data_IF_750931002625
#
_entry.id   IF_750931002625
#
_cell.length_a   1.000
_cell.length_b   1.000
_cell.length_c   1.000
_cell.angle_alpha   90.00
_cell.angle_beta   90.00
_cell.angle_gamma   90.00
#
_symmetry.space_group_name_H-M   'P 1'
#
loop_
_entity.id
_entity.type
_entity.pdbx_description
1 polymer ?
#
# COMPACT_ATOMS: atom_id res chain seq x y z
N UNK A 1 56.09 6.39 12.50
CA UNK A 1 54.24 6.93 12.61
C UNK A 1 53.48 6.49 11.13
N UNK A 2 52.27 5.97 11.95
CA UNK A 2 51.25 5.38 11.11
C UNK A 2 49.75 6.19 11.11
N UNK A 3 49.36 6.61 10.26
CA UNK A 3 48.41 7.18 9.79
C UNK A 3 46.92 6.27 10.36
N UNK A 4 46.23 7.44 11.34
CA UNK A 4 44.98 7.08 11.27
C UNK A 4 44.11 6.40 10.25
N UNK A 5 42.83 5.88 10.39
CA UNK A 5 42.01 5.00 9.45
C UNK A 5 40.93 5.99 9.33
N UNK A 6 40.24 6.47 8.05
CA UNK A 6 38.93 6.67 7.85
C UNK A 6 38.00 5.52 7.35
N UNK A 7 37.67 5.13 8.79
CA UNK A 7 36.06 4.34 8.79
C UNK A 7 34.91 5.31 9.41
N UNK A 8 34.80 6.50 9.80
CA UNK A 8 33.58 7.19 9.93
C UNK A 8 32.44 7.61 8.88
N UNK A 9 32.57 8.32 8.08
CA UNK A 9 31.38 9.11 7.73
C UNK A 9 30.07 7.73 7.31
N UNK A 10 30.37 7.03 6.50
CA UNK A 10 29.32 5.84 5.95
C UNK A 10 28.50 4.99 7.71
N UNK A 11 28.97 5.04 8.07
CA UNK A 11 27.87 4.53 9.63
C UNK A 11 27.38 5.44 9.89
N UNK A 12 28.10 7.02 10.14
CA UNK A 12 26.86 8.10 10.98
C UNK A 12 26.05 8.29 9.98
N UNK A 13 25.90 8.39 8.56
CA UNK A 13 24.97 8.17 7.66
C UNK A 13 23.97 7.39 7.72
N UNK A 14 24.24 6.04 7.94
CA UNK A 14 23.12 4.96 7.78
C UNK A 14 22.66 4.87 9.30
N UNK A 15 23.32 5.09 10.13
CA UNK A 15 22.57 5.46 11.51
C UNK A 15 21.85 6.48 11.64
N UNK A 16 21.57 7.51 10.63
CA UNK A 16 20.80 8.64 11.05
C UNK A 16 19.60 8.32 9.91
N UNK A 17 19.79 7.14 8.47
CA UNK A 17 18.34 7.31 7.80
C UNK A 17 18.28 6.23 8.63
N UNK A 18 18.38 5.44 9.21
CA UNK A 18 17.46 4.18 9.77
C UNK A 18 17.04 5.23 11.18
N UNK A 19 17.61 6.19 11.99
CA UNK A 19 16.39 6.61 12.95
C UNK A 19 15.10 7.73 12.16
N UNK A 20 15.75 8.29 11.05
CA UNK A 20 14.51 8.94 9.95
C UNK A 20 13.48 7.79 9.85
N UNK A 21 14.18 6.65 9.25
CA UNK A 21 12.71 5.81 9.02
C UNK A 21 11.99 5.37 10.38
N UNK A 22 12.75 4.82 11.59
CA UNK A 22 12.01 4.64 12.67
C UNK A 22 11.02 5.57 13.11
N UNK A 23 11.30 7.32 12.78
CA UNK A 23 10.65 8.16 13.65
C UNK A 23 8.98 8.09 12.40
N UNK A 24 9.95 8.11 11.55
CA UNK A 24 8.63 7.79 10.37
C UNK A 24 7.37 6.88 10.28
N UNK A 25 8.15 5.85 10.73
CA UNK A 25 7.03 4.54 11.35
C UNK A 25 6.18 4.94 12.58
N UNK A 26 6.72 5.71 13.59
CA UNK A 26 6.17 6.31 14.58
C UNK A 26 5.19 7.13 14.29
N UNK A 27 5.27 8.26 13.56
CA UNK A 27 4.16 8.91 12.80
C UNK A 27 3.20 8.44 11.77
N UNK A 28 3.82 7.46 11.36
CA UNK A 28 2.70 6.62 10.88
C UNK A 28 1.67 5.57 12.07
N UNK A 29 2.16 5.07 12.61
CA UNK A 29 1.62 4.23 13.52
C UNK A 29 0.11 5.11 14.11
N UNK A 30 0.97 6.19 14.45
CA UNK A 30 0.25 7.04 15.09
C UNK A 30 -1.02 8.16 14.29
N UNK A 31 -0.89 8.04 12.98
CA UNK A 31 -1.95 9.14 12.27
C UNK A 31 -2.71 7.83 11.67
N UNK A 32 -2.51 6.12 11.56
CA UNK A 32 -3.59 5.66 11.09
C UNK A 32 -3.92 4.42 12.46
N UNK A 33 -3.39 4.61 13.84
CA UNK A 33 -3.79 3.71 14.46
C UNK A 33 -3.35 2.44 14.68
N UNK A 34 -2.21 2.01 13.93
CA UNK A 34 -1.70 0.86 13.67
C UNK A 34 -0.77 0.40 14.71
N UNK A 35 -0.42 -0.74 14.91
CA UNK A 35 0.80 -0.53 15.90
C UNK A 35 2.24 -0.68 15.54
N UNK A 36 3.02 -0.21 16.12
CA UNK A 36 4.35 0.61 15.76
C UNK A 36 5.16 -0.84 16.02
N UNK A 37 4.74 -1.39 16.64
CA UNK A 37 5.79 -3.06 16.87
C UNK A 37 5.51 -3.38 15.19
N UNK A 38 4.09 -3.55 15.37
CA UNK A 38 3.63 -4.94 13.72
C UNK A 38 4.68 -3.65 12.61
N UNK A 39 4.50 -2.33 12.54
CA UNK A 39 5.05 -1.85 10.83
C UNK A 39 6.52 -1.60 11.38
N UNK A 40 7.02 -1.70 12.71
CA UNK A 40 8.97 -1.52 12.47
C UNK A 40 9.48 -3.04 12.10
N UNK A 41 8.15 -4.08 12.60
CA UNK A 41 8.74 -5.48 12.39
C UNK A 41 8.83 -5.63 11.18
N UNK A 42 7.62 -5.46 10.18
CA UNK A 42 7.05 -5.63 9.02
C UNK A 42 8.10 -5.20 8.01
N UNK A 43 8.70 -4.07 8.45
CA UNK A 43 9.55 -2.95 7.55
C UNK A 43 10.96 -3.79 7.60
N UNK A 44 11.53 -4.39 9.28
CA UNK A 44 12.41 -4.73 9.10
C UNK A 44 12.58 -6.58 8.70
N UNK A 45 11.60 -6.81 8.55
CA UNK A 45 11.23 -8.29 7.52
C UNK A 45 11.19 -7.93 6.34
N UNK A 46 11.13 -6.74 6.00
CA UNK A 46 10.66 -6.71 4.53
C UNK A 46 12.02 -6.20 3.63
N UNK A 47 12.50 -5.15 4.50
CA UNK A 47 13.37 -4.53 3.67
C UNK A 47 14.44 -4.67 4.66
N UNK A 48 14.79 -4.79 6.00
CA UNK A 48 15.98 -4.06 6.78
C UNK A 48 16.07 -3.18 7.40
N UNK A 49 14.71 -2.53 7.77
CA UNK A 49 14.64 -0.52 7.33
C UNK A 49 15.46 0.11 6.65
N UNK A 50 15.61 -0.73 4.96
CA UNK A 50 15.95 0.09 4.28
C UNK A 50 14.68 0.69 2.79
N UNK A 51 14.63 2.02 2.94
CA UNK A 51 13.70 2.81 2.40
C UNK A 51 13.83 2.58 0.28
N UNK A 52 14.80 1.84 0.11
CA UNK A 52 15.23 2.21 -0.88
C UNK A 52 15.57 0.35 -1.70
N UNK A 53 15.02 -0.36 -0.59
CA UNK A 53 15.20 -1.82 -1.11
C UNK A 53 14.33 -2.13 -2.55
N UNK A 54 14.82 -3.17 -3.08
CA UNK A 54 14.17 -3.06 -4.66
C UNK A 54 14.35 -5.01 -4.76
N UNK A 55 13.43 -5.66 -4.98
CA UNK A 55 12.95 -7.11 -5.22
C UNK A 55 14.05 -7.61 -7.02
N UNK A 56 14.44 -8.50 -7.04
CA UNK A 56 15.20 -9.00 -8.19
C UNK A 56 14.08 -9.59 -9.23
N UNK A 57 13.16 -10.11 -8.48
CA UNK A 57 12.32 -11.11 -9.27
C UNK A 57 10.80 -10.70 -9.19
N UNK A 58 10.00 -9.21 -8.84
CA UNK A 58 9.07 -8.70 -8.68
C UNK A 58 9.33 -7.26 -8.80
N UNK A 59 7.91 -6.35 -9.08
CA UNK A 59 8.25 -4.90 -8.52
C UNK A 59 7.99 -4.47 -7.70
N UNK A 60 8.02 -5.24 -6.45
CA UNK A 60 7.87 -4.96 -4.95
C UNK A 60 9.17 -4.44 -4.39
N UNK A 61 8.96 -3.36 -4.03
CA UNK A 61 10.24 -2.43 -3.34
C UNK A 61 9.81 -0.99 -2.47
N UNK A 62 10.64 -0.59 -1.72
CA UNK A 62 10.56 0.21 -0.65
C UNK A 62 10.34 0.10 0.75
N UNK A 63 10.16 0.64 1.82
CA UNK A 63 10.18 0.32 2.97
C UNK A 63 9.61 -0.78 3.29
N UNK A 64 8.40 -0.85 2.40
CA UNK A 64 7.43 -2.05 3.41
C UNK A 64 6.98 -3.07 1.76
N UNK A 65 7.95 -3.12 0.74
CA UNK A 65 7.99 -3.93 -0.25
C UNK A 65 6.81 -3.92 -1.13
N UNK A 66 6.14 -3.17 -0.83
CA UNK A 66 4.99 -2.91 -1.90
C UNK A 66 5.03 -2.99 -3.38
N UNK A 67 4.07 -4.38 -3.92
CA UNK A 67 4.17 -4.71 -5.41
C UNK A 67 3.01 -3.30 -6.17
N UNK A 68 3.45 -2.90 -7.28
CA UNK A 68 3.09 -2.00 -8.13
C UNK A 68 1.30 -1.90 -7.80
N UNK A 69 0.56 -3.28 -8.13
CA UNK A 69 -0.52 -2.99 -7.86
C UNK A 69 -1.29 -2.63 -6.34
N UNK A 70 -0.75 -3.26 -5.82
CA UNK A 70 -1.22 -2.65 -4.37
C UNK A 70 -0.69 -1.50 -3.88
N UNK A 71 0.44 -1.01 -4.14
CA UNK A 71 0.26 0.38 -3.86
C UNK A 71 -0.43 1.51 -4.55
N UNK A 72 -0.24 0.94 -5.49
CA UNK A 72 -1.79 2.34 -6.66
C UNK A 72 -3.08 2.35 -5.97
N UNK A 73 -3.54 0.67 -5.67
CA UNK A 73 -4.72 0.48 -4.60
C UNK A 73 -4.97 1.57 -3.34
N UNK A 74 -3.78 1.39 -2.43
CA UNK A 74 -3.49 1.83 -0.93
C UNK A 74 -3.13 3.17 -1.45
N UNK A 75 -2.52 3.87 -2.11
CA UNK A 75 -2.50 5.00 -2.58
C UNK A 75 -3.48 6.04 -3.66
N UNK A 76 -4.54 5.59 -3.77
CA UNK A 76 -5.57 5.58 -4.52
C UNK A 76 -6.64 6.00 -3.42
N UNK A 77 -7.14 5.02 -1.98
CA UNK A 77 -7.96 4.91 -1.30
C UNK A 77 -7.42 5.95 -0.25
N UNK A 78 -6.05 6.21 0.14
CA UNK A 78 -5.48 6.84 1.52
C UNK A 78 -4.85 7.46 1.20
N UNK A 79 -4.45 8.05 -0.13
CA UNK A 79 -2.94 9.16 -0.62
C UNK A 79 -3.90 10.42 -0.21
N UNK A 80 -5.23 10.62 -0.65
CA UNK A 80 -5.83 12.08 -0.24
C UNK A 80 -5.87 12.79 1.61
N UNK A 81 -5.91 11.64 2.46
CA UNK A 81 -6.32 11.91 3.87
C UNK A 81 -4.69 12.11 4.34
N UNK A 82 -4.04 11.85 3.23
CA UNK A 82 -2.00 11.96 3.76
C UNK A 82 -1.32 13.59 3.07
N UNK A 83 -1.92 14.22 2.18
CA UNK A 83 -1.78 15.02 1.47
C UNK A 83 -1.04 14.70 0.22
N UNK A 84 -0.79 13.39 -0.49
CA UNK A 84 -0.85 12.87 -1.62
C UNK A 84 -1.75 12.95 -2.66
N UNK A 85 -2.60 13.47 -2.36
CA UNK A 85 -4.27 13.31 -3.21
C UNK A 85 -3.72 13.38 -4.37
N UNK A 86 -2.78 14.21 -5.36
CA UNK A 86 -2.20 15.02 -6.28
C UNK A 86 -1.86 13.31 -6.99
N UNK A 87 -1.07 11.97 -6.13
CA UNK A 87 -0.97 11.28 -6.36
C UNK A 87 -2.51 10.06 -6.49
N UNK A 88 -3.35 10.20 -5.55
CA UNK A 88 -4.65 9.54 -5.48
C UNK A 88 -5.09 10.07 -7.09
N UNK A 89 -5.55 11.24 -6.97
CA UNK A 89 -6.52 11.56 -8.40
C UNK A 89 -5.97 10.87 -10.12
N UNK A 90 -4.19 11.08 -10.23
CA UNK A 90 -3.40 10.78 -11.08
C UNK A 90 -3.82 8.90 -11.34
N UNK A 91 -4.79 8.42 -10.22
CA UNK A 91 -4.74 6.70 -10.39
C UNK A 91 -6.40 6.51 -10.74
N UNK A 92 -6.32 5.85 -11.79
CA UNK A 92 -7.98 5.61 -12.29
C UNK A 92 -8.20 3.66 -12.40
N UNK A 93 -8.96 3.40 -11.88
CA UNK A 93 -9.06 1.83 -12.39
C UNK A 93 -9.15 1.63 -14.31
N UNK A 94 -9.20 0.46 -14.65
CA UNK A 94 -9.05 0.35 -16.40
C UNK A 94 -8.44 -1.28 -17.07
N UNK A 95 -9.06 -1.63 -17.57
CA UNK A 95 -8.70 -2.71 -17.82
C UNK A 95 -8.27 -3.77 -17.08
N UNK A 96 -9.43 -3.83 -15.68
CA UNK A 96 -9.40 -4.79 -14.49
C UNK A 96 -8.34 -4.59 -13.70
N UNK A 97 -7.81 -3.23 -13.82
CA UNK A 97 -6.43 -3.10 -12.90
C UNK A 97 -6.76 -1.54 -12.35
N UNK A 98 -5.09 -0.89 -11.70
CA UNK A 98 -5.05 0.42 -11.34
C UNK A 98 -3.66 0.49 -12.22
N UNK A 99 -3.87 1.53 -12.96
CA UNK A 99 -3.23 2.32 -13.94
C UNK A 99 -2.52 4.03 -12.97
N UNK A 100 -1.56 4.83 -13.54
CA UNK A 100 -1.39 5.99 -13.48
C UNK A 100 -1.11 6.57 -14.50
N UNK A 101 -1.97 8.25 -14.48
CA UNK A 101 -1.18 8.59 -15.74
C UNK A 101 0.23 8.91 -16.14
N UNK A 102 0.38 9.01 -17.03
CA UNK A 102 2.09 8.83 -17.98
C UNK A 102 2.81 10.09 -16.90
N UNK A 103 2.44 11.23 -16.78
CA UNK A 103 3.15 12.06 -16.76
C UNK A 103 3.17 11.89 -15.07
N UNK A 104 2.67 11.70 -14.47
CA UNK A 104 2.56 11.36 -12.75
C UNK A 104 3.20 9.88 -12.38
N UNK A 105 3.30 9.36 -12.91
CA UNK A 105 3.89 7.33 -13.22
C UNK A 105 5.13 7.33 -12.24
N UNK A 106 6.45 8.41 -12.37
CA UNK A 106 7.62 8.12 -11.75
C UNK A 106 7.70 9.24 -10.29
N UNK A 107 6.79 10.11 -10.37
CA UNK A 107 6.69 10.70 -8.98
C UNK A 107 5.75 9.68 -7.78
N UNK A 108 4.59 9.33 -8.64
CA UNK A 108 3.73 8.10 -7.45
C UNK A 108 4.35 7.00 -7.32
N UNK A 109 5.65 6.61 -8.17
CA UNK A 109 6.23 5.42 -7.80
C UNK A 109 7.40 5.44 -6.86
N UNK A 110 8.21 6.84 -7.23
CA UNK A 110 8.84 7.52 -6.36
C UNK A 110 8.92 7.45 -4.67
N UNK A 111 7.66 7.67 -4.06
CA UNK A 111 6.73 7.81 -2.80
C UNK A 111 6.69 6.79 -2.05
N UNK A 112 7.08 5.10 -2.62
CA UNK A 112 7.56 4.31 -2.17
C UNK A 112 8.49 3.86 -1.28
N UNK A 113 9.81 5.20 -1.76
CA UNK A 113 10.86 5.12 -0.77
C UNK A 113 11.02 6.39 -0.08
N UNK A 114 9.95 7.29 -0.38
CA UNK A 114 10.00 8.36 1.00
C UNK A 114 9.48 7.25 2.30
N UNK A 115 10.47 7.33 3.18
CA UNK A 115 10.14 6.80 4.44
C UNK A 115 8.36 7.15 5.04
N UNK A 116 8.26 8.33 5.08
CA UNK A 116 6.93 8.83 5.46
C UNK A 116 5.46 8.12 4.43
N UNK A 117 5.44 8.22 3.11
CA UNK A 117 4.30 7.75 2.38
C UNK A 117 4.48 6.51 2.65
N UNK A 118 5.93 5.75 2.50
CA UNK A 118 5.63 4.16 2.58
C UNK A 118 4.59 3.37 4.02
N UNK A 119 5.44 5.11 5.34
CA UNK A 119 5.00 3.79 6.45
C UNK A 119 3.25 3.99 6.24
N UNK A 120 2.88 5.56 6.14
CA UNK A 120 1.68 5.85 5.76
C UNK A 120 0.31 4.99 5.44
N UNK A 121 0.89 4.55 4.47
CA UNK A 121 0.15 3.22 3.22
C UNK A 121 0.20 1.91 3.77
N UNK A 122 1.34 1.87 4.89
CA UNK A 122 1.58 0.57 5.19
C UNK A 122 0.72 0.53 6.46
N UNK A 123 0.61 1.70 7.58
CA UNK A 123 -0.50 1.38 8.35
C UNK A 123 -2.09 1.60 8.26
N UNK A 124 -2.18 2.14 7.09
CA UNK A 124 -3.78 2.43 6.16
C UNK A 124 -3.76 1.05 5.54
N UNK A 125 -3.15 0.39 4.70
CA UNK A 125 -3.10 -1.00 4.49
C UNK A 125 -3.22 -2.05 5.78
N UNK A 126 -2.86 -1.77 6.89
CA UNK A 126 -3.06 -2.59 7.81
C UNK A 126 -4.20 -2.66 8.66
N UNK A 127 -4.87 -1.46 8.86
CA UNK A 127 -6.25 -1.28 8.98
C UNK A 127 -6.87 -2.04 7.84
N UNK A 128 -7.40 -1.75 7.41
CA UNK A 128 -7.70 -2.26 5.56
C UNK A 128 -8.07 -3.94 5.82
N UNK A 129 -6.73 -4.41 5.91
CA UNK A 129 -6.86 -5.62 6.06
C UNK A 129 -7.47 -5.95 7.34
N UNK A 130 -7.33 -4.93 8.33
CA UNK A 130 -7.70 -5.99 10.04
C UNK A 130 -8.97 -6.00 9.74
N UNK A 131 -9.88 -4.52 9.46
CA UNK A 131 -11.23 -4.96 9.59
C UNK A 131 -11.63 -6.07 8.28
N UNK A 132 -11.36 -5.99 7.64
CA UNK A 132 -11.31 -7.22 6.38
C UNK A 132 -11.48 -8.52 7.08
N UNK A 133 -10.42 -8.74 7.98
CA UNK A 133 -10.01 -10.08 8.22
C UNK A 133 -11.20 -10.18 10.24
N UNK A 134 -11.19 -9.34 10.93
CA UNK A 134 -12.00 -9.56 11.73
C UNK A 134 -13.75 -9.32 11.56
N UNK A 135 -13.76 -9.35 10.78
CA UNK A 135 -15.24 -9.36 10.06
C UNK A 135 -15.37 -11.05 9.24
N UNK A 136 -14.11 -11.59 9.14
CA UNK A 136 -14.20 -12.81 8.78
C UNK A 136 -13.61 -13.90 9.62
N UNK A 137 -12.92 -13.98 10.69
CA UNK A 137 -12.74 -14.32 11.55
C UNK A 137 -13.13 -14.57 12.95
N UNK A 138 -14.29 -13.63 13.28
CA UNK A 138 -15.15 -13.26 14.45
C UNK A 138 -13.95 -13.15 15.29
N UNK A 139 -12.98 -12.70 15.57
CA UNK A 139 -12.13 -12.46 16.69
C UNK A 139 -11.37 -10.73 15.96
N UNK A 140 -10.39 -10.34 16.92
CA UNK A 140 -8.89 -10.02 16.55
C UNK A 140 -8.10 -10.15 15.59
N UNK A 141 -7.33 -8.97 14.61
CA UNK A 141 -6.36 -10.29 13.85
C UNK A 141 -5.17 -9.67 14.64
N UNK A 142 -4.39 -10.51 14.45
CA UNK A 142 -2.64 -11.15 15.31
C UNK A 142 -2.36 -10.27 14.22
N UNK A 143 -0.95 -9.86 14.71
CA UNK A 143 0.59 -9.43 13.99
C UNK A 143 0.40 -9.95 12.62
N UNK A 144 0.55 -11.63 13.38
CA UNK A 144 0.53 -12.50 12.16
C UNK A 144 -0.50 -12.36 11.10
N UNK A 145 -1.86 -12.74 11.47
CA UNK A 145 -2.98 -12.80 10.58
C UNK A 145 -2.74 -11.22 9.51
N UNK A 146 -2.35 -10.14 10.07
CA UNK A 146 -2.30 -8.90 9.51
C UNK A 146 -0.59 -8.84 8.00
N UNK A 147 -0.04 -9.21 8.52
CA UNK A 147 1.35 -9.68 7.88
C UNK A 147 1.11 -10.94 6.71
N UNK A 148 0.12 -11.92 6.77
CA UNK A 148 -0.30 -13.02 6.48
C UNK A 148 -1.63 -12.25 4.88
N UNK A 149 -2.52 -11.69 5.51
CA UNK A 149 -3.28 -10.64 4.38
C UNK A 149 -2.40 -9.80 3.80
N UNK A 150 -0.86 -8.99 4.22
CA UNK A 150 -0.47 -8.32 3.51
C UNK A 150 0.37 -8.88 2.38
N UNK A 151 0.92 -10.59 2.72
CA UNK A 151 1.36 -11.85 1.77
C UNK A 151 0.35 -12.07 0.86
N UNK A 152 -0.77 -12.56 1.31
CA UNK A 152 -1.91 -13.42 0.31
C UNK A 152 -2.77 -12.47 -0.43
N UNK A 153 -2.65 -11.22 0.49
CA UNK A 153 -4.08 -10.39 0.11
C UNK A 153 -5.00 -11.13 0.94
N UNK A 154 -6.13 -9.84 1.25
CA UNK A 154 -6.91 -10.20 2.01
C UNK A 154 -8.01 -11.27 1.71
N UNK A 155 -8.66 -11.88 0.69
CA UNK A 155 -9.14 -12.96 0.03
C UNK A 155 -8.53 -13.82 0.29
N UNK A 156 -7.21 -13.68 -0.06
CA UNK A 156 -6.67 -15.22 0.35
C UNK A 156 -6.40 -15.69 1.73
N UNK A 157 -6.09 -14.36 2.09
CA UNK A 157 -5.66 -14.53 3.98
C UNK A 157 -7.11 -14.66 4.68
N UNK A 158 -8.31 -14.70 4.40
CA UNK A 158 -9.79 -14.95 4.42
C UNK A 158 -9.99 -16.36 4.23
N UNK A 159 -9.67 -17.08 3.05
CA UNK A 159 -9.87 -18.44 2.74
C UNK A 159 -9.40 -19.08 3.79
N UNK A 160 -7.62 -18.69 3.67
CA UNK A 160 -6.78 -19.35 4.48
C UNK A 160 -7.07 -19.53 6.17
N UNK A 161 -6.91 -18.34 6.80
CA UNK A 161 -7.12 -18.42 8.04
C UNK A 161 -8.33 -18.74 8.59
N UNK A 162 -9.71 -18.65 7.76
CA UNK A 162 -10.89 -19.61 8.51
C UNK A 162 -10.63 -20.82 8.00
N UNK A 163 -9.82 -21.66 7.08
CA UNK A 163 -9.56 -23.12 7.05
C UNK A 163 -8.71 -23.57 7.96
N UNK A 164 -7.72 -22.54 8.49
CA UNK A 164 -6.75 -22.82 9.71
C UNK A 164 -7.63 -23.01 11.03
N UNK A 165 -8.44 -22.04 11.16
CA UNK A 165 -9.36 -22.55 12.82
C UNK A 165 -10.18 -23.62 12.37
N UNK A 166 -10.79 -23.64 10.74
CA UNK A 166 -11.42 -25.57 11.05
C UNK A 166 -11.06 -26.68 10.86
N UNK A 167 -9.52 -26.53 10.46
CA UNK A 167 -8.57 -27.38 10.52
C UNK A 167 -7.35 -26.94 10.40
N UNK A 168 -6.42 -27.06 11.17
CA UNK A 168 -5.17 -26.53 11.53
C UNK A 168 -4.17 -27.50 10.84
N UNK A 169 -4.32 -28.68 11.08
CA UNK A 169 -3.22 -29.88 10.71
C UNK A 169 -3.56 -30.60 8.79
N UNK A 170 -4.89 -29.91 8.24
CA UNK A 170 -4.98 -29.96 6.81
C UNK A 170 -3.87 -29.43 5.73
N UNK A 171 -3.43 -30.27 4.93
CA UNK A 171 -2.01 -30.26 4.38
C UNK A 171 -2.79 -29.12 3.18
N UNK A 172 -1.94 -27.97 3.23
CA UNK A 172 -1.77 -26.28 2.44
C UNK A 172 -2.10 -26.61 1.61
N UNK A 173 -1.00 -27.43 0.67
CA UNK A 173 -0.97 -27.63 -0.73
C UNK A 173 -2.06 -28.09 -1.16
N UNK A 174 -2.47 -29.20 -0.48
CA UNK A 174 -4.10 -29.62 -1.13
C UNK A 174 -5.07 -28.74 -1.40
N UNK A 175 -5.64 -27.66 -0.04
CA UNK A 175 -6.04 -26.49 -0.37
C UNK A 175 -6.07 -25.37 -0.92
N UNK A 176 -5.09 -25.30 -1.60
CA UNK A 176 -3.88 -23.58 -2.03
C UNK A 176 -2.91 -24.26 -2.87
N UNK A 177 -3.30 -25.34 -4.37
CA UNK A 177 -2.38 -25.86 -4.96
C UNK A 177 -1.56 -24.83 -5.95
N UNK A 178 -2.41 -23.92 -5.82
CA UNK A 178 -1.94 -22.97 -6.88
C UNK A 178 -0.88 -21.96 -6.27
N UNK A 179 -1.07 -21.31 -5.02
CA UNK A 179 -0.10 -20.66 -4.01
C UNK A 179 1.33 -21.47 -4.00
N UNK A 180 0.60 -23.22 -3.86
CA UNK A 180 1.90 -24.08 -3.49
C UNK A 180 2.92 -24.16 -4.47
N UNK A 181 1.76 -24.18 -5.76
CA UNK A 181 2.77 -24.18 -7.23
C UNK A 181 4.10 -23.27 -6.94
N UNK A 182 3.50 -22.01 -7.14
CA UNK A 182 4.65 -20.93 -6.81
C UNK A 182 5.69 -20.99 -5.85
N UNK A 183 5.03 -21.45 -4.97
CA UNK A 183 5.89 -20.99 -3.19
C UNK A 183 5.94 -22.03 -2.22
N UNK A 184 6.98 -23.18 -3.29
CA UNK A 184 7.00 -24.53 -2.64
C UNK A 184 7.85 -24.21 -1.56
N UNK A 185 8.73 -23.51 -1.24
CA UNK A 185 9.47 -23.22 0.04
C UNK A 185 8.74 -22.96 1.11
N UNK A 186 6.96 -22.52 1.03
CA UNK A 186 6.57 -22.25 2.12
C UNK A 186 5.31 -23.45 2.45
N UNK A 187 4.97 -24.03 1.13
CA UNK A 187 3.84 -25.51 1.30
C UNK A 187 4.71 -26.17 1.64
N UNK A 188 5.98 -26.46 1.24
CA UNK A 188 6.83 -27.81 1.49
C UNK A 188 8.01 -27.80 2.67
N UNK A 189 8.29 -28.69 3.09
CA UNK A 189 9.67 -29.31 3.63
C UNK A 189 10.33 -29.30 3.31
N UNK A 190 11.99 -29.68 3.46
CA UNK A 190 13.05 -29.66 2.37
C UNK A 190 13.06 -31.26 2.23
N UNK A 191 12.32 -31.87 2.67
CA UNK A 191 12.24 -33.94 2.09
C UNK A 191 10.42 -33.63 1.02
N UNK A 192 10.43 -32.50 0.72
CA UNK A 192 9.27 -32.45 -0.47
C UNK A 192 7.44 -32.95 0.61
N UNK A 193 7.73 -33.25 1.75
CA UNK A 193 6.39 -33.23 2.37
C UNK A 193 5.56 -32.46 2.47
N UNK A 194 4.40 -31.89 2.21
CA UNK A 194 3.15 -31.05 2.07
C UNK A 194 2.77 -30.53 4.02
N UNK A 195 3.00 -29.18 3.88
CA UNK A 195 3.12 -28.50 5.62
C UNK A 195 1.52 -28.70 5.47
N UNK A 196 1.33 -28.86 6.72
CA UNK A 196 -0.22 -28.24 7.35
C UNK A 196 -0.50 -26.36 7.18
N UNK A 197 -2.00 -26.22 7.28
CA UNK A 197 -2.02 -24.74 6.88
C UNK A 197 -1.66 -23.98 8.47
N UNK A 198 -1.55 -24.46 9.84
CA UNK A 198 -1.03 -24.11 10.52
C UNK A 198 0.71 -23.97 10.76
N UNK A 199 1.82 -25.37 10.35
CA UNK A 199 2.68 -24.69 9.57
C UNK A 199 3.35 -23.55 9.03
N UNK A 200 2.47 -23.67 7.81
CA UNK A 200 2.35 -22.47 6.89
C UNK A 200 2.26 -20.77 7.45
N UNK A 201 0.85 -20.93 8.55
CA UNK A 201 0.76 -19.56 9.09
C UNK A 201 1.93 -19.13 10.18
N UNK A 202 2.15 -20.06 10.93
CA UNK A 202 3.77 -20.02 12.42
C UNK A 202 4.58 -19.60 11.23
N UNK A 203 4.92 -20.14 9.97
CA UNK A 203 6.33 -19.79 9.22
C UNK A 203 6.12 -18.64 8.88
N UNK A 204 5.14 -17.83 8.53
CA UNK A 204 4.74 -16.22 7.33
C UNK A 204 5.12 -15.41 8.63
N UNK A 205 4.09 -15.52 10.29
CA UNK A 205 4.09 -14.77 11.46
C UNK A 205 5.13 -14.52 12.35
N UNK A 206 5.90 -15.90 12.29
CA UNK A 206 7.51 -15.43 13.15
C UNK A 206 7.95 -14.48 12.72
N UNK A 207 7.65 -13.77 11.44
CA UNK A 207 8.63 -12.76 10.49
C UNK A 207 8.14 -11.36 11.55
N UNK A 208 6.90 -10.99 11.94
CA UNK A 208 6.21 -9.75 12.53
C UNK A 208 6.44 -9.94 14.12
N UNK A 209 6.40 -11.21 15.06
CA UNK A 209 6.43 -11.41 16.22
C UNK A 209 7.28 -11.56 16.97
N UNK A 210 8.15 -11.64 15.96
CA UNK A 210 9.82 -11.92 16.52
C UNK A 210 10.72 -11.04 16.87
N UNK A 211 10.81 -9.86 17.90
CA UNK A 211 11.78 -9.03 17.90
C UNK A 211 13.69 -9.56 17.59
N UNK A 212 13.36 -9.43 15.88
CA UNK A 212 14.91 -9.74 15.56
C UNK A 212 15.00 -11.14 15.08
N UNK A 213 13.68 -11.83 14.61
CA UNK A 213 13.63 -12.98 14.07
C UNK A 213 14.07 -12.92 12.58
N UNK A 214 15.19 -11.87 11.93
CA UNK A 214 15.33 -11.66 10.86
C UNK A 214 16.00 -13.16 9.74
N UNK A 215 14.93 -14.26 9.45
CA UNK A 215 15.48 -15.33 8.86
C UNK A 215 14.80 -14.44 7.37
N UNK A 216 16.43 -14.42 6.62
CA UNK A 216 16.12 -13.58 5.25
C UNK A 216 15.97 -14.80 4.58
N UNK A 217 14.35 -15.17 4.33
CA UNK A 217 13.98 -16.03 2.60
C UNK A 217 14.47 -15.11 1.45
N UNK A 218 16.02 -15.81 0.90
CA UNK A 218 16.34 -15.13 0.41
C UNK A 218 15.68 -14.67 -1.16
N UNK A 219 14.69 -14.99 -1.67
CA UNK A 219 13.93 -15.01 -2.76
C UNK A 219 12.70 -13.98 -2.45
N UNK A 220 12.31 -13.07 -3.01
CA UNK A 220 10.46 -12.31 -2.92
C UNK A 220 10.07 -13.62 -3.04
N UNK A 221 9.02 -14.02 -2.64
CA UNK A 221 7.66 -14.74 -2.73
C UNK A 221 6.65 -14.56 -3.33
N UNK A 222 6.73 -15.15 -4.64
CA UNK A 222 5.88 -14.65 -6.05
C UNK A 222 4.11 -15.29 -5.47
N UNK A 223 3.35 -14.09 -5.56
CA UNK A 223 2.02 -14.05 -5.75
C UNK A 223 1.47 -14.32 -7.10
N UNK A 224 1.01 -15.44 -7.24
CA UNK A 224 -0.05 -14.90 -8.53
C UNK A 224 -1.41 -14.10 -8.26
N UNK A 225 -1.33 -13.11 -8.87
CA UNK A 225 -2.72 -12.14 -9.02
C UNK A 225 -3.29 -12.85 -9.08
N UNK A 226 -4.28 -12.90 -8.18
CA UNK A 226 -5.58 -13.57 -8.02
C UNK A 226 -6.38 -12.34 -8.89
N UNK A 227 -6.80 -12.72 -10.31
CA UNK A 227 -7.75 -11.75 -11.32
C UNK A 227 -9.17 -11.70 -10.22
N UNK A 228 -9.63 -10.94 -9.54
CA UNK A 228 -10.20 -10.93 -8.55
C UNK A 228 -10.05 -9.98 -7.32
N UNK A 229 -8.49 -9.39 -6.96
CA UNK A 229 -8.22 -8.82 -6.23
C UNK A 229 -8.66 -7.40 -6.18
N UNK A 230 -9.76 -7.39 -7.16
CA UNK A 230 -10.11 -5.59 -7.89
C UNK A 230 -11.48 -5.76 -6.86
N UNK A 231 -12.53 -6.65 -6.25
CA UNK A 231 -13.25 -5.96 -5.82
C UNK A 231 -13.39 -6.26 -4.38
N UNK A 232 -12.51 -5.76 -4.07
CA UNK A 232 -11.84 -5.63 -2.21
C UNK A 232 -11.88 -4.01 -2.04
N UNK A 233 -12.00 -3.63 -2.90
CA UNK A 233 -12.05 -2.15 -2.38
C UNK A 233 -13.48 -1.18 -2.76
N UNK A 234 -14.73 -2.00 -2.23
CA UNK A 234 -16.01 -2.14 -2.90
C UNK A 234 -17.36 -2.01 -1.92
N UNK A 235 -16.55 -2.29 -0.79
CA UNK A 235 -17.25 -2.09 0.72
C UNK A 235 -17.41 -0.99 1.89
N UNK A 236 -17.84 -0.40 1.64
CA UNK A 236 -17.14 1.46 2.42
C UNK A 236 -18.62 2.11 1.99
N UNK A 237 -19.79 1.44 1.71
CA UNK A 237 -21.16 2.69 1.70
C UNK A 237 -21.43 2.96 3.38
N UNK A 238 -21.22 4.59 3.34
CA UNK A 238 -21.46 4.84 4.93
C UNK A 238 -22.90 5.14 5.29
N UNK A 239 -23.07 4.25 6.56
CA UNK A 239 -24.42 4.40 7.30
C UNK A 239 -24.62 5.59 7.92
N UNK A 240 -25.50 6.35 6.78
CA UNK A 240 -25.78 7.75 7.37
C UNK A 240 -27.23 7.20 7.70
N UNK A 241 -27.75 7.32 9.51
CA UNK A 241 -29.04 6.48 9.60
C UNK A 241 -30.38 7.91 9.02
N UNK A 242 -31.17 6.52 8.70
CA UNK A 242 -32.69 7.08 8.52
C UNK A 242 -33.71 6.10 9.29
N UNK A 243 -34.33 6.39 10.26
CA UNK A 243 -35.08 5.45 10.59
C UNK A 243 -36.44 5.72 10.06
N UNK A 244 -37.24 4.99 9.67
CA UNK A 244 -38.47 4.49 9.23
C UNK A 244 -39.28 3.26 9.14
N UNK A 245 -40.36 3.30 8.76
CA UNK A 245 -41.00 2.06 9.00
C UNK A 245 -41.60 0.83 8.52
N UNK A 246 -42.01 -0.39 8.57
CA UNK A 246 -42.93 -0.93 8.01
C UNK A 246 -42.89 -1.26 6.68
N UNK A 247 -42.48 -2.55 6.01
CA UNK A 247 -43.18 -3.87 5.50
C UNK A 247 -43.97 -3.56 4.35
N UNK A 248 -43.94 -3.68 3.08
CA UNK A 248 -44.49 -4.91 2.34
C UNK A 248 -44.41 -5.13 0.92
N UNK A 249 -44.86 -6.29 0.25
CA UNK A 249 -44.57 -7.13 -1.03
C UNK A 249 -45.25 -6.82 -2.07
N UNK A 250 -44.46 -6.97 -3.41
CA UNK A 250 -44.80 -7.60 -4.51
C UNK A 250 -45.41 -6.60 -5.36
N UNK A 251 -44.82 -7.23 -7.09
CA UNK A 251 -45.16 -7.37 -8.54
C UNK A 251 -44.78 -5.79 -9.25
N UNK A 252 -44.28 -5.87 -10.74
CA UNK A 252 -44.36 -5.27 -11.70
C UNK A 252 -45.35 -5.58 -12.50
N UNK A 253 -45.85 -5.01 -13.16
CA UNK A 253 -45.75 -4.64 -14.66
C UNK A 253 -45.68 -3.47 -15.38
N UNK A 254 -45.08 -3.67 -17.27
CA UNK A 254 -44.59 -2.81 -17.48
C UNK A 254 -45.69 -2.42 -18.70
N UNK A 255 -45.97 -1.19 -18.62
CA UNK A 255 -46.52 -0.79 -20.32
C UNK A 255 -46.37 0.60 -20.64
N UNK A 256 -45.99 0.87 -21.80
CA UNK A 256 -46.22 2.10 -23.11
C UNK A 256 -46.20 3.09 -22.84
N UNK A 257 -45.94 4.39 -24.13
CA UNK A 257 -46.85 5.69 -24.43
C UNK A 257 -45.70 6.82 -24.51
N UNK A 258 -44.69 6.68 -25.69
CA UNK A 258 -44.45 8.63 -26.02
C UNK A 258 -45.39 8.34 -27.17
N UNK A 259 -45.06 9.64 -27.81
CA UNK A 259 -44.54 10.83 -28.41
C UNK A 259 -45.75 12.08 -27.19
N UNK A 260 -45.14 13.35 -26.75
CA UNK A 260 -44.39 14.55 -27.93
C UNK A 260 -43.64 15.53 -27.45
N UNK A 261 -43.54 16.18 -27.98
CA UNK A 261 -43.29 16.86 -29.08
C UNK A 261 -42.35 18.29 -29.10
N UNK A 262 -41.91 18.92 -30.83
CA UNK A 262 -41.49 19.78 -31.01
C UNK A 262 -40.20 20.46 -30.47
N UNK A 263 -39.10 21.38 -30.87
CA UNK A 263 -38.22 21.95 -31.66
C UNK A 263 -38.08 22.62 -32.79
N UNK A 264 -37.31 23.66 -32.58
CA UNK A 264 -35.68 24.33 -32.84
C UNK A 264 -35.46 25.26 -32.29
N UNK A 265 -34.17 25.02 -33.26
CA UNK A 265 -32.86 26.70 -33.17
C UNK A 265 -32.56 27.74 -32.15
N UNK A 266 -31.16 27.70 -31.87
CA UNK A 266 -30.08 28.73 -32.45
C UNK A 266 -29.25 27.87 -32.12
N UNK A 267 -27.86 28.27 -33.63
CA UNK A 267 -26.71 27.49 -33.58
C UNK A 267 -25.71 28.63 -33.97
N UNK A 268 -24.45 28.29 -33.89
CA UNK A 268 -23.42 29.19 -33.75
C UNK A 268 -23.48 30.85 -33.44
N UNK A 269 -22.56 31.63 -32.94
CA UNK A 269 -20.88 31.28 -33.42
C UNK A 269 -20.46 32.04 -32.15
N UNK A 270 -18.27 31.99 -32.58
CA UNK A 270 -17.43 32.54 -32.15
C UNK A 270 -16.93 32.94 -30.88
N UNK A 271 -15.82 31.81 -30.79
CA UNK A 271 -14.95 31.94 -29.31
C UNK A 271 -14.54 33.85 -29.17
N UNK A 272 -14.12 34.18 -27.95
CA UNK A 272 -13.59 34.88 -27.22
C UNK A 272 -12.53 34.66 -26.42
N UNK A 273 -11.45 34.85 -27.16
CA UNK A 273 -9.83 34.77 -26.24
C UNK A 273 -9.52 36.14 -25.10
N UNK A 274 -9.58 35.92 -24.10
CA UNK A 274 -8.93 36.73 -23.21
C UNK A 274 -8.47 35.68 -22.19
N UNK A 275 -7.00 35.94 -21.53
CA UNK A 275 -5.81 35.20 -20.81
C UNK A 275 -6.60 35.92 -19.64
N UNK A 276 -7.09 34.22 -18.29
CA UNK A 276 -6.56 34.12 -17.05
C UNK A 276 -6.15 33.42 -16.16
N UNK A 277 -4.96 33.51 -15.86
CA UNK A 277 -4.01 32.78 -15.28
C UNK A 277 -4.23 32.43 -13.87
N UNK A 278 -5.08 31.26 -13.53
CA UNK A 278 -5.71 31.25 -12.32
C UNK A 278 -4.87 30.54 -11.40
N UNK A 279 -3.91 31.12 -10.50
CA UNK A 279 -2.80 30.87 -9.50
C UNK A 279 -2.89 30.54 -8.62
N UNK A 280 -4.57 30.09 -8.38
CA UNK A 280 -4.56 29.33 -7.63
C UNK A 280 -4.88 27.52 -7.23
N UNK A 281 -4.32 26.89 -8.37
CA UNK A 281 -4.74 25.74 -8.47
C UNK A 281 -3.35 25.10 -8.91
N UNK A 282 -2.67 24.07 -8.17
CA UNK A 282 -1.40 22.93 -8.83
C UNK A 282 -2.00 22.82 -10.04
N UNK A 283 -0.99 22.78 -10.87
CA UNK A 283 -0.85 22.24 -11.97
C UNK A 283 0.01 21.19 -11.90
N UNK A 284 0.01 20.28 -12.79
CA UNK A 284 0.98 19.19 -12.86
C UNK A 284 2.26 19.72 -13.41
N UNK A 285 2.62 20.65 -13.35
CA UNK A 285 3.86 21.55 -14.14
C UNK A 285 4.66 21.89 -12.72
N UNK A 286 4.09 22.27 -11.65
CA UNK A 286 4.38 22.99 -11.04
C UNK A 286 5.02 21.53 -9.78
N UNK A 287 4.44 20.42 -10.00
CA UNK A 287 4.86 19.46 -9.12
C UNK A 287 6.45 19.13 -8.99
N UNK A 288 6.71 19.19 -10.06
CA UNK A 288 8.11 19.25 -10.54
C UNK A 288 9.29 20.14 -9.90
N UNK A 289 8.40 21.24 -9.77
CA UNK A 289 9.31 22.67 -8.82
C UNK A 289 9.31 22.41 -7.71
N UNK A 290 8.48 21.83 -6.45
CA UNK A 290 8.04 21.68 -5.12
C UNK A 290 9.58 20.31 -5.35
N UNK A 291 9.06 19.39 -5.97
CA UNK A 291 10.42 18.51 -5.61
C UNK A 291 11.88 18.96 -5.34
N UNK A 292 12.23 20.44 -6.31
CA UNK A 292 13.64 21.18 -6.14
C UNK A 292 13.57 21.72 -4.73
N UNK A 293 12.08 22.80 -4.50
CA UNK A 293 12.81 23.34 -3.63
C UNK A 293 13.09 22.84 -2.25
N UNK A 294 12.15 21.79 -2.33
CA UNK A 294 12.30 21.02 -0.72
C UNK A 294 14.14 20.67 -0.32
N UNK A 295 14.69 20.91 -1.82
CA UNK A 295 16.35 19.41 -1.92
C UNK A 295 17.51 20.59 -2.00
N UNK A 296 16.77 21.82 -1.26
CA UNK A 296 17.56 22.92 -1.45
C UNK A 296 18.54 23.61 -0.28
N UNK A 297 19.59 23.37 0.86
CA UNK A 297 19.79 23.98 1.80
C UNK A 297 20.38 25.65 1.76
N UNK A 298 19.71 26.69 1.79
CA UNK A 298 19.91 27.75 2.50
C UNK A 298 19.59 28.26 3.53
N UNK A 299 20.12 29.33 4.17
CA UNK A 299 20.47 30.36 4.24
C UNK A 299 21.83 30.67 5.55
N UNK A 300 22.56 30.83 5.96
CA UNK A 300 23.81 31.60 4.95
C UNK A 300 25.14 30.97 5.23
N UNK A 301 26.03 31.41 5.77
CA UNK A 301 26.60 32.92 6.54
C UNK A 301 28.27 33.23 5.52
N UNK A 302 27.50 34.77 5.69
CA UNK A 302 28.68 35.58 5.07
C UNK A 302 29.37 36.48 6.00
N UNK A 303 30.84 36.80 5.99
CA UNK A 303 31.63 37.85 6.47
C UNK A 303 32.23 37.80 7.77
N UNK A 304 33.45 37.65 7.51
CA UNK A 304 34.81 38.48 8.37
C UNK A 304 36.00 38.60 7.19
N UNK A 305 36.79 39.60 7.28
CA UNK A 305 37.68 39.86 6.74
C UNK A 305 38.96 39.24 7.61
N UNK A 306 40.12 39.47 6.96
CA UNK A 306 41.38 39.20 7.54
C UNK A 306 42.63 38.79 6.97
N UNK A 307 43.38 39.01 6.37
CA UNK A 307 44.56 38.91 6.03
C UNK A 307 45.02 37.13 5.11
N UNK A 308 45.98 36.71 4.69
CA UNK A 308 47.70 37.58 4.62
C UNK A 308 47.50 38.05 2.82
#
# INVERSE_FOLDING_TARGET
>A
MTAPYLRGTGSIRASADKAAVRDAIGRAAERTGADFTYLFNQAKSESGLDPYAKASTSSAGGLYQFIDQSWLGVLKQHGGTHGYGWAADAISWSGGRWRVAPAAREAVFALRNDPQASALMAGEFAQDNADGLRAALCREPSAGDLYFAHFLGLAGARKFLKAAQDNPDAPAAAMFPREAAVNRTIFYTRSGTARSLDEVYRLMARKVETPGGGSAMERPVRMAALEGAADVAMTATPLTASLSDAVRLVDVPASTARPAGDMPDTMLALAGRTGGVNVLKPSPQFATLAYLLVASPFDRDEGTRGDI
#
